data_IF_565322155054
#
_entry.id   IF_565322155054
#
_cell.length_a   1.000
_cell.length_b   1.000
_cell.length_c   1.000
_cell.angle_alpha   90.00
_cell.angle_beta   90.00
_cell.angle_gamma   90.00
#
_symmetry.space_group_name_H-M   'P 1'
#
loop_
_entity.id
_entity.type
_entity.pdbx_description
1 polymer ?
#
# COMPACT_ATOMS: atom_id res chain seq x y z
N UNK A 1 2.25 -21.90 -60.81
CA UNK A 1 3.46 -20.94 -60.91
C UNK A 1 2.73 -19.60 -59.34
N UNK A 2 3.00 -20.14 -57.87
CA UNK A 2 2.98 -19.39 -57.23
C UNK A 2 3.54 -17.66 -57.85
N UNK A 3 2.81 -16.48 -57.43
CA UNK A 3 3.58 -15.15 -58.24
C UNK A 3 4.17 -15.03 -57.03
N UNK A 4 5.70 -13.95 -57.33
CA UNK A 4 6.27 -13.80 -56.40
C UNK A 4 6.03 -12.80 -54.96
N UNK A 5 4.96 -11.96 -55.26
CA UNK A 5 3.87 -11.28 -54.87
C UNK A 5 3.26 -12.05 -53.56
N UNK A 6 2.96 -13.24 -53.97
CA UNK A 6 2.22 -13.94 -53.11
C UNK A 6 3.04 -14.62 -52.01
N UNK A 7 4.57 -15.04 -52.41
CA UNK A 7 5.70 -15.34 -51.32
C UNK A 7 6.07 -14.26 -50.64
N UNK A 8 6.11 -12.96 -51.03
CA UNK A 8 6.27 -11.51 -50.43
C UNK A 8 5.58 -11.19 -48.73
N UNK A 9 3.96 -11.68 -49.48
CA UNK A 9 2.79 -11.27 -48.58
C UNK A 9 3.27 -12.17 -47.31
N UNK A 10 3.15 -13.81 -47.89
CA UNK A 10 3.17 -14.46 -47.25
C UNK A 10 4.25 -14.56 -45.43
N UNK A 11 5.55 -14.29 -46.52
CA UNK A 11 6.78 -14.05 -45.84
C UNK A 11 6.35 -12.82 -44.09
N UNK A 12 5.78 -11.55 -44.93
CA UNK A 12 5.44 -10.89 -43.95
C UNK A 12 4.64 -10.83 -43.22
N UNK A 13 3.08 -11.59 -43.51
CA UNK A 13 2.64 -12.59 -42.26
C UNK A 13 3.14 -12.95 -41.29
N UNK A 14 3.95 -14.20 -41.68
CA UNK A 14 4.67 -15.10 -40.70
C UNK A 14 6.00 -13.75 -39.58
N UNK A 15 6.26 -12.99 -40.46
CA UNK A 15 7.15 -11.96 -39.42
C UNK A 15 6.57 -11.45 -38.34
N UNK A 16 5.23 -10.77 -38.63
CA UNK A 16 4.17 -10.45 -37.98
C UNK A 16 3.66 -11.08 -37.12
N UNK A 17 3.41 -12.06 -37.12
CA UNK A 17 2.97 -13.41 -36.53
C UNK A 17 4.13 -13.85 -35.10
N UNK A 18 5.45 -13.78 -36.18
CA UNK A 18 6.69 -14.08 -34.97
C UNK A 18 6.90 -13.29 -34.28
N UNK A 19 6.46 -11.37 -34.35
CA UNK A 19 6.76 -10.67 -33.88
C UNK A 19 5.93 -10.51 -32.46
N UNK A 20 4.34 -11.05 -33.29
CA UNK A 20 3.38 -11.22 -32.13
C UNK A 20 3.64 -12.19 -31.12
N UNK A 21 4.22 -13.50 -31.42
CA UNK A 21 4.05 -14.51 -30.33
C UNK A 21 5.54 -14.34 -29.47
N UNK A 22 6.55 -14.22 -30.27
CA UNK A 22 7.84 -13.52 -29.67
C UNK A 22 7.45 -12.09 -28.94
N UNK A 23 6.73 -11.20 -28.75
CA UNK A 23 6.58 -10.09 -28.54
C UNK A 23 5.75 -10.28 -27.10
N UNK A 24 4.26 -11.00 -27.34
CA UNK A 24 3.91 -11.08 -26.44
C UNK A 24 4.31 -12.23 -25.01
N UNK A 25 5.48 -13.29 -25.05
CA UNK A 25 6.83 -14.14 -24.18
C UNK A 25 7.43 -13.16 -24.18
N UNK A 26 8.52 -11.82 -24.60
CA UNK A 26 9.04 -11.14 -23.53
C UNK A 26 8.48 -9.85 -22.94
N UNK A 27 7.13 -9.52 -23.02
CA UNK A 27 6.16 -8.87 -22.31
C UNK A 27 5.52 -9.20 -21.36
N UNK A 28 5.94 -10.70 -21.44
CA UNK A 28 5.02 -11.30 -20.09
C UNK A 28 6.17 -11.54 -19.48
N UNK A 29 7.41 -12.13 -20.21
CA UNK A 29 9.00 -12.03 -18.53
C UNK A 29 8.92 -10.61 -18.15
N UNK A 30 8.91 -9.82 -18.89
CA UNK A 30 8.57 -8.07 -18.06
C UNK A 30 7.41 -7.62 -17.39
N UNK A 31 6.24 -8.10 -17.50
CA UNK A 31 5.15 -8.34 -16.57
C UNK A 31 5.85 -9.08 -15.21
N UNK A 32 6.36 -10.51 -15.08
CA UNK A 32 6.61 -11.39 -13.90
C UNK A 32 7.81 -10.30 -13.42
N UNK A 33 8.79 -9.86 -14.18
CA UNK A 33 9.54 -8.40 -13.18
C UNK A 33 9.12 -7.68 -12.72
N UNK A 34 7.88 -7.15 -13.43
CA UNK A 34 7.06 -6.01 -12.66
C UNK A 34 6.12 -6.42 -11.29
N UNK A 35 5.69 -7.91 -11.54
CA UNK A 35 4.65 -8.28 -10.52
C UNK A 35 5.90 -8.99 -9.54
N UNK A 36 7.06 -9.27 -9.38
CA UNK A 36 8.08 -9.49 -8.18
C UNK A 36 8.29 -8.59 -7.38
N UNK A 37 8.17 -7.55 -8.46
CA UNK A 37 9.11 -5.73 -7.37
C UNK A 37 8.02 -5.61 -6.85
N UNK A 38 6.68 -5.59 -7.33
CA UNK A 38 5.45 -4.92 -6.80
C UNK A 38 4.89 -5.89 -5.51
N UNK A 39 5.55 -7.30 -5.58
CA UNK A 39 5.30 -8.04 -4.25
C UNK A 39 5.93 -7.75 -3.38
N UNK A 40 7.62 -7.15 -3.42
CA UNK A 40 7.96 -6.93 -2.72
C UNK A 40 7.97 -5.24 -2.33
N UNK A 41 7.42 -4.21 -2.58
CA UNK A 41 6.92 -3.57 -2.26
C UNK A 41 5.62 -3.45 -1.85
N UNK A 42 4.72 -4.57 -1.94
CA UNK A 42 3.39 -4.69 -1.21
C UNK A 42 3.88 -5.36 0.03
N UNK A 43 4.84 -6.16 0.40
CA UNK A 43 5.19 -6.62 1.71
C UNK A 43 6.48 -6.04 2.65
N UNK A 44 6.83 -4.77 1.74
CA UNK A 44 7.12 -3.61 2.51
C UNK A 44 6.11 -2.46 3.10
N UNK A 45 5.29 -3.00 2.47
CA UNK A 45 3.69 -1.54 2.56
C UNK A 45 3.14 -2.59 3.89
N UNK A 46 3.12 -3.62 3.94
CA UNK A 46 2.31 -4.77 4.92
C UNK A 46 3.37 -4.68 6.05
N UNK A 47 4.50 -4.95 5.94
CA UNK A 47 5.49 -4.82 6.82
C UNK A 47 5.36 -2.93 8.18
N UNK A 48 5.42 -2.00 7.32
CA UNK A 48 4.97 -0.69 7.63
C UNK A 48 3.57 -0.55 8.38
N UNK A 49 2.82 -1.19 7.43
CA UNK A 49 1.29 -1.47 8.33
C UNK A 49 1.40 -1.95 9.76
N UNK A 50 1.99 -3.36 9.63
CA UNK A 50 1.89 -4.56 10.96
C UNK A 50 2.82 -3.35 12.01
N UNK A 51 4.01 -2.81 11.75
CA UNK A 51 4.95 -1.57 12.81
C UNK A 51 3.58 -0.71 13.53
N UNK A 52 2.94 0.25 12.58
CA UNK A 52 1.96 1.22 12.92
C UNK A 52 0.82 0.44 13.63
N UNK A 53 0.32 -0.54 13.50
CA UNK A 53 -0.49 -1.49 14.37
C UNK A 53 0.06 -1.38 16.37
N UNK A 54 1.24 -1.68 15.96
CA UNK A 54 1.34 -1.58 17.50
C UNK A 54 1.57 -0.56 18.41
N UNK A 55 1.15 0.92 17.55
CA UNK A 55 1.13 1.92 18.52
C UNK A 55 0.59 2.07 19.78
N UNK A 56 -1.15 1.36 19.57
CA UNK A 56 -2.07 2.08 20.72
C UNK A 56 -1.07 1.45 22.01
N UNK A 57 -0.74 -0.28 21.44
CA UNK A 57 0.00 -1.26 22.48
C UNK A 57 1.28 -0.21 23.05
N UNK A 58 1.99 0.11 22.12
CA UNK A 58 3.30 0.91 22.87
C UNK A 58 3.54 1.47 23.63
N UNK A 59 1.91 2.41 23.15
CA UNK A 59 1.72 3.68 23.80
C UNK A 59 1.19 3.52 25.66
N UNK A 60 0.10 2.22 25.74
CA UNK A 60 -0.23 1.91 26.80
C UNK A 60 0.89 1.46 27.69
N UNK A 61 1.86 0.77 26.67
CA UNK A 61 2.65 0.13 27.84
C UNK A 61 3.79 1.13 28.16
N UNK A 62 4.38 2.46 27.73
CA UNK A 62 5.00 3.53 27.57
C UNK A 62 4.41 4.20 28.96
N UNK A 63 2.95 4.12 29.14
CA UNK A 63 1.96 5.50 30.09
C UNK A 63 1.86 4.36 31.23
N UNK A 64 2.15 3.15 31.11
CA UNK A 64 1.73 2.06 32.21
C UNK A 64 2.04 2.40 33.78
N UNK A 65 2.98 3.33 33.88
CA UNK A 65 3.11 3.75 35.23
C UNK A 65 2.77 4.34 36.29
N UNK A 66 2.55 4.19 37.41
CA UNK A 66 1.64 4.55 38.61
C UNK A 66 1.73 6.55 38.07
N UNK A 67 3.08 7.00 37.88
CA UNK A 67 3.52 8.78 37.74
C UNK A 67 4.14 8.91 36.31
N UNK A 68 3.41 9.64 35.68
CA UNK A 68 3.99 9.99 34.39
C UNK A 68 4.99 11.37 34.46
N UNK A 69 6.17 11.13 34.68
CA UNK A 69 7.42 11.69 34.33
C UNK A 69 7.72 12.08 33.20
N UNK A 70 9.02 12.96 33.12
CA UNK A 70 10.07 12.99 32.27
C UNK A 70 10.44 11.84 31.02
N UNK A 71 10.73 10.88 31.68
CA UNK A 71 10.93 9.70 30.87
C UNK A 71 10.12 9.32 30.35
N UNK A 72 8.64 9.38 30.23
CA UNK A 72 7.54 8.23 29.63
C UNK A 72 7.18 9.64 29.03
N UNK A 73 7.49 10.77 29.07
CA UNK A 73 7.03 12.12 27.64
C UNK A 73 8.13 11.91 26.63
N UNK A 74 9.32 11.35 27.22
CA UNK A 74 10.41 11.58 26.09
C UNK A 74 10.30 9.85 25.35
N UNK A 75 9.85 9.07 26.07
CA UNK A 75 9.53 7.59 25.34
C UNK A 75 8.47 7.63 24.72
N UNK A 76 7.61 8.82 24.63
CA UNK A 76 6.30 9.18 23.80
C UNK A 76 6.88 9.87 22.50
N UNK A 77 7.41 10.70 22.78
CA UNK A 77 8.39 11.62 21.72
C UNK A 77 9.05 10.62 20.88
N UNK A 78 9.51 9.84 21.11
CA UNK A 78 10.31 8.92 20.34
C UNK A 78 9.89 7.82 19.85
N UNK A 79 8.22 7.43 20.61
CA UNK A 79 7.79 6.17 20.16
C UNK A 79 6.82 6.88 18.66
N UNK A 80 5.99 8.28 18.92
CA UNK A 80 5.18 9.18 17.65
C UNK A 80 6.61 9.55 16.67
N UNK A 81 8.04 9.62 16.54
CA UNK A 81 8.58 10.25 15.91
C UNK A 81 9.10 8.81 15.10
N UNK A 82 9.36 7.63 15.72
CA UNK A 82 9.20 6.41 15.25
C UNK A 82 8.42 5.78 13.96
N UNK A 83 6.75 6.03 14.50
CA UNK A 83 5.59 5.85 13.73
C UNK A 83 5.52 7.06 12.62
N UNK A 84 6.14 8.66 12.40
CA UNK A 84 6.13 9.02 11.42
C UNK A 84 7.07 8.26 10.38
N UNK A 85 8.39 8.10 11.20
CA UNK A 85 9.08 7.40 10.29
C UNK A 85 8.96 6.19 9.02
N UNK A 86 7.99 5.30 10.07
CA UNK A 86 7.21 4.33 9.36
C UNK A 86 6.08 4.61 8.35
N UNK A 87 5.33 5.70 8.85
CA UNK A 87 4.35 6.22 7.86
C UNK A 87 5.14 6.66 6.61
N UNK A 88 6.29 7.55 6.91
CA UNK A 88 7.24 8.07 5.27
C UNK A 88 7.52 6.53 4.43
N UNK A 89 8.08 5.70 5.59
CA UNK A 89 8.39 4.23 4.68
C UNK A 89 7.45 4.05 4.04
N UNK A 90 5.93 3.65 4.56
CA UNK A 90 4.68 3.46 3.76
C UNK A 90 4.36 4.12 2.89
N UNK A 91 4.31 5.07 2.94
CA UNK A 91 3.80 6.23 1.30
C UNK A 91 4.91 6.04 0.77
N UNK A 92 5.94 5.85 0.74
CA UNK A 92 7.22 5.24 -0.31
C UNK A 92 7.25 4.06 -0.98
N UNK A 93 6.59 3.09 0.28
CA UNK A 93 6.25 1.90 -0.64
C UNK A 93 5.20 1.75 -1.66
N UNK A 94 3.63 2.27 -1.10
CA UNK A 94 3.04 2.38 -1.91
C UNK A 94 2.97 3.23 -3.02
N UNK A 95 4.15 4.47 -3.08
CA UNK A 95 4.30 4.94 -4.67
C UNK A 95 5.03 4.30 -5.16
N UNK A 96 5.95 3.07 -4.91
CA UNK A 96 6.57 2.34 -5.62
C UNK A 96 5.80 0.93 -6.40
N UNK A 97 5.27 0.70 -4.92
CA UNK A 97 4.13 -0.72 -5.41
C UNK A 97 3.31 -0.23 -6.51
N UNK A 98 2.89 1.30 -6.18
CA UNK A 98 1.66 1.84 -7.56
C UNK A 98 2.61 1.52 -9.07
N UNK A 99 3.46 2.13 -8.91
CA UNK A 99 4.59 2.40 -9.98
C UNK A 99 4.63 1.51 -10.87
N UNK A 100 5.27 0.22 -10.21
CA UNK A 100 5.21 -1.11 -10.66
C UNK A 100 4.20 -1.75 -11.30
N UNK A 101 2.66 -1.94 -10.44
CA UNK A 101 2.04 -2.11 -10.97
C UNK A 101 1.03 -1.74 -12.08
N UNK A 102 1.51 -0.11 -12.33
CA UNK A 102 1.08 0.88 -13.71
C UNK A 102 1.94 0.31 -14.81
N UNK A 103 3.03 -0.13 -14.32
CA UNK A 103 4.17 -0.71 -15.59
C UNK A 103 3.80 -1.69 -16.34
N UNK A 104 2.78 -2.96 -15.72
CA UNK A 104 2.40 -4.03 -15.86
C UNK A 104 0.92 -3.31 -17.28
N UNK A 105 0.42 -2.76 -16.87
CA UNK A 105 -0.60 -2.07 -17.56
C UNK A 105 -0.33 -1.14 -18.83
N UNK A 106 0.70 -1.00 -19.26
CA UNK A 106 1.55 -0.41 -20.34
C UNK A 106 1.64 -1.30 -21.39
N UNK A 107 1.88 -2.15 -21.14
CA UNK A 107 2.32 -3.51 -21.78
C UNK A 107 1.51 -4.09 -22.27
N UNK A 108 1.51 -4.94 -23.85
CA UNK A 108 0.96 -5.88 -24.43
C UNK A 108 0.37 -7.28 -23.57
N UNK A 109 0.09 -7.23 -22.63
CA UNK A 109 -0.38 -8.39 -22.16
C UNK A 109 -1.87 -8.67 -22.22
N UNK A 110 -2.07 -9.93 -21.94
CA UNK A 110 -3.47 -10.56 -21.57
C UNK A 110 -4.63 -9.80 -21.19
N UNK A 111 -6.01 -9.24 -21.64
CA UNK A 111 -6.37 -8.63 -21.00
C UNK A 111 -6.69 -8.61 -19.66
N UNK A 112 -7.00 -9.98 -18.96
CA UNK A 112 -6.93 -10.51 -17.73
C UNK A 112 -5.97 -9.94 -16.98
N UNK A 113 -5.13 -9.67 -16.95
CA UNK A 113 -3.65 -9.54 -16.51
C UNK A 113 -3.58 -7.64 -16.41
N UNK A 114 -4.26 -6.97 -17.20
CA UNK A 114 -4.46 -5.40 -17.66
C UNK A 114 -5.65 -5.44 -16.52
N UNK A 115 -6.44 -6.34 -16.77
CA UNK A 115 -7.94 -6.10 -15.51
C UNK A 115 -7.26 -6.10 -13.89
N UNK A 116 -6.70 -7.46 -13.80
CA UNK A 116 -6.15 -7.46 -12.73
C UNK A 116 -5.17 -6.47 -12.09
N UNK A 117 -4.51 -5.90 -12.80
CA UNK A 117 -3.62 -4.66 -12.62
C UNK A 117 -4.11 -3.67 -12.40
N UNK A 118 -5.37 -3.12 -13.04
CA UNK A 118 -6.65 -2.28 -12.79
C UNK A 118 -6.74 -2.43 -11.39
N UNK A 119 -7.29 -3.60 -10.65
CA UNK A 119 -7.97 -3.91 -9.48
C UNK A 119 -6.70 -3.85 -8.61
N UNK A 120 -5.69 -4.01 -8.94
CA UNK A 120 -4.35 -3.53 -7.75
C UNK A 120 -4.39 -2.29 -7.70
N UNK A 121 -3.85 -1.65 -8.63
CA UNK A 121 -3.99 -0.18 -9.01
C UNK A 121 -4.78 0.40 -7.93
N UNK A 122 -6.33 0.07 -7.98
CA UNK A 122 -7.71 0.95 -7.45
C UNK A 122 -6.96 0.34 -5.47
N UNK A 123 -6.99 -0.77 -5.59
CA UNK A 123 -6.39 -1.40 -3.73
C UNK A 123 -5.48 -0.52 -3.31
N UNK A 124 -4.06 0.06 -4.00
CA UNK A 124 -3.15 0.86 -3.77
C UNK A 124 -3.51 1.99 -3.25
N UNK A 125 -4.21 2.71 -4.36
CA UNK A 125 -5.32 4.13 -3.93
C UNK A 125 -5.84 4.18 -2.93
N UNK A 126 -6.97 2.99 -2.35
CA UNK A 126 -7.47 3.14 -1.03
C UNK A 126 -6.40 2.96 0.16
N UNK A 127 -5.54 2.53 -0.20
CA UNK A 127 -3.81 2.21 1.29
C UNK A 127 -3.45 3.65 0.98
N UNK A 128 -2.83 4.29 -0.05
CA UNK A 128 -2.98 5.47 -0.01
C UNK A 128 -3.35 7.09 0.74
N UNK A 129 -4.55 6.06 0.29
CA UNK A 129 -5.91 7.36 1.02
C UNK A 129 -5.68 7.09 2.86
N UNK A 130 -5.80 5.52 3.16
CA UNK A 130 -5.94 5.48 4.48
C UNK A 130 -4.50 5.53 5.15
N UNK A 131 -3.47 5.88 4.70
CA UNK A 131 -2.70 6.40 5.09
C UNK A 131 -2.44 8.19 4.97
N UNK A 132 -2.67 8.70 4.25
CA UNK A 132 -3.19 10.12 4.26
C UNK A 132 -4.11 10.61 5.63
N UNK A 133 -5.24 9.74 4.82
CA UNK A 133 -6.71 10.31 5.85
C UNK A 133 -6.94 9.86 6.86
N UNK A 134 -6.17 8.93 7.53
CA UNK A 134 -6.54 8.51 8.55
C UNK A 134 -5.39 7.86 9.69
N UNK A 135 -4.15 7.28 9.24
CA UNK A 135 -2.72 6.88 9.94
C UNK A 135 -2.12 8.30 10.44
N UNK A 136 -1.87 8.81 8.97
CA UNK A 136 -1.20 10.48 9.50
C UNK A 136 -1.84 11.43 10.16
N UNK A 137 -3.17 11.51 10.45
CA UNK A 137 -4.26 11.81 11.38
C UNK A 137 -3.86 11.59 12.48
N UNK A 138 -3.88 10.07 13.03
CA UNK A 138 -4.24 9.54 13.88
C UNK A 138 -2.51 9.56 14.70
N UNK A 139 -1.44 9.36 14.17
CA UNK A 139 -0.35 9.11 14.41
C UNK A 139 -0.33 10.82 15.00
N UNK A 140 -0.57 12.04 14.44
CA UNK A 140 -0.36 13.27 14.48
C UNK A 140 -1.37 13.75 16.38
N UNK A 141 -2.36 13.02 16.13
CA UNK A 141 -3.32 13.20 17.13
C UNK A 141 -2.88 12.63 18.54
N UNK A 142 -1.89 11.68 18.38
CA UNK A 142 -1.15 10.87 19.66
C UNK A 142 -0.01 11.86 20.09
N UNK A 143 0.64 12.24 19.19
CA UNK A 143 1.46 13.65 19.49
C UNK A 143 0.89 14.67 19.86
N UNK A 144 -0.39 15.24 19.60
CA UNK A 144 -0.80 15.96 20.48
C UNK A 144 -1.31 16.23 21.60
N UNK A 145 -1.68 14.50 21.71
CA UNK A 145 -1.83 14.41 23.12
C UNK A 145 -0.65 14.24 24.16
N UNK A 146 0.61 14.05 23.43
CA UNK A 146 1.99 14.08 24.09
C UNK A 146 2.68 15.15 24.59
N UNK A 147 2.07 16.54 23.98
CA UNK A 147 2.15 17.34 24.18
C UNK A 147 1.50 18.31 25.43
N UNK A 148 0.13 17.92 25.50
CA UNK A 148 -0.76 18.31 26.50
C UNK A 148 -0.37 17.86 28.18
N UNK A 149 0.02 16.38 27.85
CA UNK A 149 0.87 15.72 28.97
C UNK A 149 2.04 16.55 29.23
N UNK A 150 2.67 16.68 28.49
CA UNK A 150 4.22 17.29 28.98
C UNK A 150 4.08 18.85 29.53
N UNK A 151 3.29 19.09 28.49
CA UNK A 151 3.10 20.71 28.92
C UNK A 151 2.07 20.81 30.29
N UNK A 152 2.04 19.42 31.06
CA UNK A 152 0.89 19.51 32.60
C UNK A 152 -0.19 20.28 32.23
N UNK A 153 -1.00 20.46 31.13
CA UNK A 153 -2.26 21.05 30.17
C UNK A 153 -3.61 20.79 31.93
N UNK A 154 -4.70 21.24 31.61
CA UNK A 154 -5.52 20.29 32.13
C UNK A 154 -6.20 19.31 31.57
N UNK A 155 -6.43 18.36 32.84
CA UNK A 155 -7.05 17.28 32.29
C UNK A 155 -7.90 17.44 31.60
N UNK A 156 -8.91 18.18 31.47
CA UNK A 156 -10.40 18.50 30.70
C UNK A 156 -9.84 18.49 28.99
N UNK A 157 -8.41 19.35 28.79
CA UNK A 157 -8.00 19.00 27.40
C UNK A 157 -7.24 18.36 27.08
N UNK A 158 -6.61 17.20 28.28
CA UNK A 158 -5.83 15.50 27.84
C UNK A 158 -7.20 14.80 27.62
N UNK A 159 -8.38 14.80 28.05
CA UNK A 159 -9.69 13.82 27.93
C UNK A 159 -10.09 14.54 26.43
N UNK A 160 -10.54 15.60 26.02
CA UNK A 160 -10.49 16.06 25.00
C UNK A 160 -9.98 15.48 23.40
N UNK A 161 -8.86 15.57 23.69
CA UNK A 161 -7.86 15.34 22.97
C UNK A 161 -7.77 13.42 22.74
N UNK A 162 -7.74 12.85 23.61
CA UNK A 162 -8.26 11.42 23.61
C UNK A 162 -9.45 11.05 22.78
N UNK A 163 -10.60 11.77 23.25
CA UNK A 163 -11.56 11.36 22.65
C UNK A 163 -11.47 11.49 21.01
N UNK A 164 -10.61 12.44 20.71
CA UNK A 164 -10.30 12.50 19.06
C UNK A 164 -9.64 11.81 18.86
N UNK A 165 -8.84 11.28 19.31
CA UNK A 165 -8.26 9.64 19.01
C UNK A 165 -9.04 9.10 19.03
N UNK A 166 -9.89 8.57 20.32
CA UNK A 166 -10.84 7.46 19.61
C UNK A 166 -11.45 7.53 18.74
N UNK A 167 -12.24 9.03 18.09
CA UNK A 167 -13.28 9.21 16.55
C UNK A 167 -12.17 8.81 15.65
N UNK A 168 -10.81 9.12 15.41
CA UNK A 168 -10.31 8.61 14.58
C UNK A 168 -9.44 7.10 14.04
N UNK A 169 -9.69 6.56 15.13
CA UNK A 169 -9.59 4.99 15.36
C UNK A 169 -10.79 4.55 14.78
N UNK A 170 -11.74 5.00 15.05
CA UNK A 170 -13.53 4.59 14.54
C UNK A 170 -13.14 4.94 13.00
N UNK A 171 -12.67 6.01 12.33
CA UNK A 171 -12.98 6.24 11.56
C UNK A 171 -11.81 5.91 10.61
N UNK A 172 -10.25 5.19 10.88
CA UNK A 172 -9.35 4.33 10.44
C UNK A 172 -9.68 2.78 10.56
N UNK A 173 -10.40 2.58 11.18
CA UNK A 173 -11.00 0.87 11.41
C UNK A 173 -12.08 0.99 9.85
N UNK A 174 -12.99 1.98 9.94
CA UNK A 174 -14.21 1.80 8.71
C UNK A 174 -13.29 1.94 7.67
N UNK A 175 -12.16 2.44 7.26
CA UNK A 175 -11.49 2.50 6.07
C UNK A 175 -10.61 1.52 5.96
N UNK A 176 -9.67 0.96 7.21
CA UNK A 176 -9.56 -0.07 6.66
C UNK A 176 -10.29 -1.29 6.00
N UNK A 177 -11.12 -1.43 6.70
CA UNK A 177 -11.89 -2.48 5.89
C UNK A 177 -12.37 -2.43 4.40
N UNK A 178 -12.42 -0.64 3.91
CA UNK A 178 -12.46 -0.68 2.67
C UNK A 178 -11.30 -1.60 1.92
N UNK A 179 -10.01 -0.90 2.41
CA UNK A 179 -8.82 -1.69 2.18
C UNK A 179 -8.58 -2.60 2.02
N UNK A 180 -8.89 -4.03 2.53
CA UNK A 180 -9.10 -5.21 3.07
C UNK A 180 -10.05 -5.78 2.16
N UNK A 181 -11.32 -4.97 2.03
CA UNK A 181 -12.42 -5.90 1.09
C UNK A 181 -11.61 -5.50 -0.49
N UNK A 182 -11.42 -4.47 -0.88
CA UNK A 182 -10.65 -4.34 -1.94
C UNK A 182 -9.38 -5.02 -2.48
N UNK A 183 -8.98 -5.52 -1.48
CA UNK A 183 -7.48 -6.74 -1.67
C UNK A 183 -8.14 -7.95 -1.97
N UNK A 184 -9.15 -7.88 -1.17
CA UNK A 184 -10.00 -9.47 -1.11
C UNK A 184 -10.28 -9.58 -2.33
N UNK A 185 -11.17 -8.79 -3.10
CA UNK A 185 -11.71 -8.64 -4.63
C UNK A 185 -10.17 -9.05 -5.25
N UNK A 186 -9.29 -8.19 -5.61
CA UNK A 186 -8.55 -8.31 -6.00
C UNK A 186 -7.83 -9.39 -6.11
N UNK A 187 -7.86 -10.13 -5.16
CA UNK A 187 -7.06 -11.77 -4.66
C UNK A 187 -8.23 -12.75 -5.29
N UNK A 188 -9.34 -12.41 -5.14
CA UNK A 188 -10.43 -13.55 -5.47
C UNK A 188 -10.67 -13.77 -7.00
N UNK A 189 -9.73 -12.71 -7.89
CA UNK A 189 -10.10 -12.21 -9.87
C UNK A 189 -8.64 -12.70 -10.14
N UNK A 190 -7.76 -12.80 -9.37
CA UNK A 190 -6.61 -13.58 -9.10
C UNK A 190 -6.75 -14.93 -9.48
N UNK A 191 -7.20 -15.79 -8.07
CA UNK A 191 -7.52 -17.20 -8.46
C UNK A 191 -8.68 -17.20 -9.66
N UNK A 192 -9.81 -16.37 -9.16
CA UNK A 192 -10.59 -17.13 -10.11
C UNK A 192 -10.35 -17.33 -11.80
N UNK A 193 -9.13 -16.65 -12.31
CA UNK A 193 -8.88 -16.24 -13.28
C UNK A 193 -7.65 -17.22 -13.53
N UNK A 194 -7.13 -17.76 -12.47
CA UNK A 194 -5.83 -18.38 -12.73
C UNK A 194 -4.68 -17.74 -12.99
N UNK A 195 -4.16 -16.64 -12.99
CA UNK A 195 -3.23 -15.82 -13.48
C UNK A 195 -2.47 -16.78 -12.74
N UNK A 196 -1.02 -16.77 -12.87
CA UNK A 196 0.23 -17.18 -12.49
C UNK A 196 0.41 -19.38 -12.72
N UNK A 197 -0.21 -19.71 -13.60
CA UNK A 197 -0.50 -20.90 -14.68
C UNK A 197 0.58 -20.55 -15.70
#
# INVERSE_FOLDING_TARGET
MVSEKAIAWLMAACAILLLLTAGCGLQTDEANKYLEKANAHQQEAEANIAKLKTLPGEWEKNFAAWTIGPTQVDGGRALIKAREVDLDALDVALEEWLKDIKAIQKLDVDEKIKEFSGLKVASIKQWQGYSEMCLRPLVKAYGGLLETIALNRPLVEQQDAATDITNLVAEATSKLEECLASEKQTDNFFKVNKLGK
#
